data_IF_165023613493
#
_entry.id   IF_165023613493
#
_cell.length_a   1.000
_cell.length_b   1.000
_cell.length_c   1.000
_cell.angle_alpha   90.00
_cell.angle_beta   90.00
_cell.angle_gamma   90.00
#
_symmetry.space_group_name_H-M   'P 1'
#
loop_
_entity.id
_entity.type
_entity.pdbx_description
1 polymer ?
#
# COMPACT_ATOMS: atom_id res chain seq x y z
N UNK A 1 9.34 -37.59 -3.45
CA UNK A 1 9.67 -36.49 -3.86
C UNK A 1 9.76 -35.54 -3.07
N UNK A 2 10.50 -34.17 -3.09
CA UNK A 2 11.33 -33.27 -2.06
C UNK A 2 10.82 -32.26 -2.94
N UNK A 3 10.15 -31.39 -2.60
CA UNK A 3 9.91 -29.72 -3.36
C UNK A 3 11.06 -28.62 -2.68
N UNK A 4 11.49 -28.19 -3.36
CA UNK A 4 12.21 -26.83 -3.37
C UNK A 4 11.58 -26.23 -2.64
N UNK A 5 11.60 -25.53 -0.82
CA UNK A 5 10.62 -24.73 -0.54
C UNK A 5 11.35 -23.43 0.08
N UNK A 6 10.90 -22.60 0.70
CA UNK A 6 11.26 -21.09 0.87
C UNK A 6 10.38 -21.11 2.32
N UNK A 7 10.99 -21.07 3.49
CA UNK A 7 10.54 -20.83 4.84
C UNK A 7 9.60 -19.57 5.12
N UNK A 8 8.41 -19.29 5.74
CA UNK A 8 8.00 -18.13 5.17
C UNK A 8 7.20 -17.91 6.86
N UNK A 9 6.99 -16.13 6.99
CA UNK A 9 6.13 -15.96 8.25
C UNK A 9 4.88 -15.82 7.93
N UNK A 10 4.32 -16.19 8.56
CA UNK A 10 2.49 -15.84 8.41
C UNK A 10 2.09 -15.40 9.89
N UNK A 11 1.21 -13.77 9.88
CA UNK A 11 0.57 -14.06 10.50
C UNK A 11 -0.71 -12.97 10.51
N UNK A 12 -1.50 -12.95 11.14
CA UNK A 12 -2.84 -12.28 11.57
C UNK A 12 -2.60 -11.25 12.09
N UNK A 13 -3.18 -10.06 12.00
CA UNK A 13 -2.64 -8.51 12.24
C UNK A 13 -4.26 -7.97 13.15
N UNK A 14 -4.53 -9.08 14.46
CA UNK A 14 -5.74 -8.43 15.25
C UNK A 14 -5.53 -6.72 15.94
N UNK A 15 -4.13 -6.40 15.84
CA UNK A 15 -3.62 -5.34 16.86
C UNK A 15 -3.08 -4.66 16.20
N UNK A 16 -3.21 -4.73 14.44
CA UNK A 16 -2.23 -4.36 13.58
C UNK A 16 -0.66 -4.25 13.34
N UNK A 17 -0.24 -3.34 13.41
CA UNK A 17 1.57 -3.45 13.49
C UNK A 17 2.02 -4.60 14.45
N UNK A 18 1.34 -4.53 15.69
CA UNK A 18 2.36 -4.87 16.75
C UNK A 18 3.29 -6.10 17.21
N UNK A 19 2.54 -7.33 16.30
CA UNK A 19 2.88 -8.63 16.56
C UNK A 19 4.15 -8.51 15.87
N UNK A 20 3.99 -7.92 14.72
CA UNK A 20 5.04 -8.16 13.52
C UNK A 20 5.65 -6.98 13.42
N UNK A 21 5.76 -5.91 14.12
CA UNK A 21 7.08 -4.88 13.97
C UNK A 21 8.21 -5.52 14.63
N UNK A 22 8.32 -6.75 15.37
CA UNK A 22 9.77 -7.33 15.79
C UNK A 22 10.53 -7.84 14.57
N UNK A 23 9.82 -7.96 13.70
CA UNK A 23 10.82 -8.36 12.64
C UNK A 23 11.12 -7.52 11.57
N UNK A 24 12.66 -6.72 11.58
CA UNK A 24 12.75 -5.81 10.91
C UNK A 24 12.23 -5.26 9.52
N UNK A 25 11.78 -6.47 8.68
CA UNK A 25 11.37 -5.89 7.17
C UNK A 25 9.89 -5.19 7.36
N UNK A 26 9.24 -5.90 8.62
CA UNK A 26 7.84 -5.46 9.02
C UNK A 26 7.82 -4.23 9.58
N UNK A 27 9.21 -3.68 10.88
CA UNK A 27 9.27 -2.40 11.14
C UNK A 27 9.36 -1.46 10.46
N UNK A 28 10.24 -1.87 9.32
CA UNK A 28 10.07 -1.35 7.69
C UNK A 28 9.00 -0.81 7.29
N UNK A 29 8.57 -1.70 6.98
CA UNK A 29 6.72 -1.85 6.05
C UNK A 29 5.84 -0.33 6.81
N UNK A 30 6.06 -1.08 8.47
CA UNK A 30 5.28 -0.27 9.26
C UNK A 30 5.79 1.30 9.18
N UNK A 31 6.72 1.98 8.99
CA UNK A 31 7.55 3.05 8.92
C UNK A 31 7.32 3.78 7.53
N UNK A 32 7.05 2.99 6.42
CA UNK A 32 6.87 3.08 5.12
C UNK A 32 5.67 3.41 4.85
N UNK A 33 4.53 2.91 5.43
CA UNK A 33 3.33 2.59 5.46
C UNK A 33 2.93 3.97 6.14
N UNK A 34 3.40 4.10 7.33
CA UNK A 34 3.05 5.64 8.23
C UNK A 34 3.12 6.83 7.59
N UNK A 35 4.16 6.86 6.95
CA UNK A 35 4.97 7.90 6.33
C UNK A 35 4.28 8.04 4.64
N UNK A 36 3.36 7.06 4.24
CA UNK A 36 2.57 7.25 2.91
C UNK A 36 1.07 7.96 3.68
N UNK A 37 0.90 7.30 4.84
CA UNK A 37 -0.74 7.43 5.26
C UNK A 37 -0.40 9.14 5.89
N UNK A 38 0.35 9.61 6.57
CA UNK A 38 0.22 10.85 7.01
C UNK A 38 0.64 11.76 5.84
N UNK A 39 1.00 11.19 4.10
CA UNK A 39 0.82 11.89 3.24
C UNK A 39 2.19 12.95 2.93
N UNK A 40 3.03 12.76 3.95
CA UNK A 40 4.39 13.38 3.98
C UNK A 40 5.30 12.97 2.90
N UNK A 41 5.15 11.81 2.40
CA UNK A 41 5.77 10.83 1.15
C UNK A 41 5.36 12.16 0.05
N UNK A 42 4.35 12.96 -0.37
CA UNK A 42 4.02 13.69 -1.49
C UNK A 42 5.69 14.53 -1.76
N UNK A 43 5.56 14.68 -0.87
CA UNK A 43 6.60 15.80 -0.93
C UNK A 43 8.33 15.20 -0.71
N UNK A 44 7.85 13.99 -0.68
CA UNK A 44 9.51 13.42 -0.58
C UNK A 44 9.95 12.61 -1.89
N UNK A 45 11.72 13.09 -2.14
CA UNK A 45 11.89 12.13 -3.54
C UNK A 45 11.52 10.78 -2.93
N UNK A 46 11.44 10.31 -4.46
CA UNK A 46 11.20 8.58 -4.38
C UNK A 46 12.26 8.02 -3.74
N UNK A 47 13.14 8.63 -4.11
CA UNK A 47 14.75 7.37 -3.85
C UNK A 47 14.98 7.27 -2.30
N UNK A 48 14.18 7.82 -1.01
CA UNK A 48 14.45 7.56 -0.21
C UNK A 48 13.73 6.44 0.19
N UNK A 49 12.62 6.27 -0.49
CA UNK A 49 11.92 4.69 -0.19
C UNK A 49 11.70 3.31 -1.76
N UNK A 50 12.49 3.83 -2.66
CA UNK A 50 12.10 3.31 -3.57
C UNK A 50 13.57 3.13 -3.95
N UNK A 51 13.73 1.85 -4.84
CA UNK A 51 14.80 1.82 -5.71
C UNK A 51 14.77 2.69 -7.03
N UNK A 52 15.62 2.50 -7.94
CA UNK A 52 15.58 3.80 -8.99
C UNK A 52 15.36 2.78 -10.16
N UNK A 53 14.92 1.24 -10.17
CA UNK A 53 14.15 0.27 -11.22
C UNK A 53 13.06 0.18 -10.44
N UNK A 54 12.46 0.62 -9.72
CA UNK A 54 11.12 0.24 -9.09
C UNK A 54 10.14 0.41 -10.07
N UNK A 55 9.22 -0.75 -9.39
CA UNK A 55 8.16 -1.21 -10.26
C UNK A 55 6.24 -1.07 -9.67
N UNK A 56 5.07 -0.04 -10.53
CA UNK A 56 4.39 -0.31 -9.69
C UNK A 56 3.33 -1.16 -10.93
N UNK A 57 2.49 -1.79 -10.27
CA UNK A 57 1.57 -3.05 -10.45
C UNK A 57 0.08 -2.50 -10.17
N UNK A 58 -0.85 -2.00 -11.20
CA UNK A 58 -1.88 -1.40 -11.16
C UNK A 58 -2.73 -2.32 -11.00
N UNK A 59 -4.14 -2.83 -10.25
CA UNK A 59 -4.97 -3.48 -10.31
C UNK A 59 -5.90 -3.68 -11.60
N UNK A 60 -5.68 -2.87 -12.42
CA UNK A 60 -5.65 -2.55 -14.12
C UNK A 60 -4.99 -3.32 -15.03
N UNK A 61 -3.66 -3.73 -14.61
CA UNK A 61 -2.57 -4.54 -15.25
C UNK A 61 -1.87 -3.74 -15.93
N UNK A 62 -1.50 -2.54 -15.62
CA UNK A 62 -0.36 -1.90 -16.30
C UNK A 62 0.63 -1.72 -15.32
N UNK A 63 1.75 -1.42 -16.28
CA UNK A 63 2.87 -1.79 -14.56
C UNK A 63 3.40 -0.12 -15.14
N UNK A 64 3.73 0.30 -14.51
CA UNK A 64 5.00 1.31 -14.22
C UNK A 64 6.14 1.05 -14.25
N UNK A 65 7.09 1.48 -14.93
CA UNK A 65 8.52 1.02 -14.17
C UNK A 65 9.47 2.31 -14.17
N UNK A 66 10.43 2.00 -13.34
CA UNK A 66 11.16 3.44 -13.16
C UNK A 66 11.04 4.33 -11.75
N UNK A 67 12.06 4.36 -10.74
CA UNK A 67 11.39 4.90 -9.77
C UNK A 67 10.63 6.12 -9.18
N UNK A 68 11.08 7.35 -10.42
CA UNK A 68 10.10 8.29 -10.50
C UNK A 68 8.66 8.20 -11.10
N UNK A 69 8.67 7.15 -11.78
CA UNK A 69 7.51 7.18 -12.76
C UNK A 69 6.30 6.38 -12.15
N UNK A 70 6.90 5.08 -11.60
CA UNK A 70 5.83 4.45 -10.11
C UNK A 70 5.63 5.14 -9.12
N UNK A 71 6.51 5.81 -8.34
CA UNK A 71 6.10 7.19 -7.02
C UNK A 71 5.00 7.76 -8.34
N UNK A 72 5.15 8.49 -8.96
CA UNK A 72 4.54 9.36 -9.72
C UNK A 72 2.56 8.76 -9.55
N UNK A 73 2.76 7.28 -10.17
CA UNK A 73 1.49 7.04 -10.58
C UNK A 73 1.23 6.78 -8.97
N UNK A 74 2.03 6.06 -8.12
CA UNK A 74 1.33 5.71 -7.12
C UNK A 74 0.78 6.83 -6.40
N UNK A 75 1.58 8.66 -6.08
CA UNK A 75 0.60 9.00 -5.54
C UNK A 75 -0.89 9.37 -6.62
N UNK A 76 -0.75 9.12 -8.12
CA UNK A 76 -1.84 9.67 -8.67
C UNK A 76 -3.32 8.75 -7.83
N UNK A 77 -2.50 7.83 -7.53
CA UNK A 77 -4.01 6.60 -6.98
C UNK A 77 -4.60 7.07 -5.58
N UNK A 78 -4.02 8.00 -5.49
CA UNK A 78 -4.70 8.03 -3.51
C UNK A 78 -4.35 9.92 -3.88
N UNK A 79 -4.84 10.36 -5.13
CA UNK A 79 -4.71 11.79 -5.28
C UNK A 79 -6.70 12.21 -4.74
N UNK A 80 -7.47 11.25 -5.32
CA UNK A 80 -9.23 11.90 -4.84
C UNK A 80 -9.12 11.80 -3.49
N UNK A 81 -8.46 11.01 -2.55
CA UNK A 81 -8.69 11.23 -1.07
C UNK A 81 -7.94 11.96 -0.25
N UNK A 82 -8.75 12.68 0.60
CA UNK A 82 -8.24 13.88 1.83
C UNK A 82 -7.14 13.00 2.62
N UNK A 83 -7.64 11.94 2.81
CA UNK A 83 -6.75 11.22 4.03
C UNK A 83 -6.92 9.81 3.87
N UNK A 84 -5.84 8.88 4.12
CA UNK A 84 -6.25 7.38 3.78
C UNK A 84 -5.33 6.68 5.10
N UNK A 85 -5.21 5.72 5.57
CA UNK A 85 -4.99 4.95 6.41
C UNK A 85 -4.73 3.66 5.97
N UNK A 86 -3.75 2.42 5.89
CA UNK A 86 -3.38 0.98 5.62
C UNK A 86 -3.25 0.27 6.66
N UNK A 87 -4.34 -0.43 7.45
CA UNK A 87 -4.59 -1.25 8.87
C UNK A 87 -4.12 -2.97 8.10
N UNK A 88 -3.09 -3.44 8.38
CA UNK A 88 -3.07 -5.25 8.16
C UNK A 88 -3.94 -5.64 8.41
N UNK A 89 -4.31 -6.76 8.47
CA UNK A 89 -4.92 -7.87 8.47
C UNK A 89 -4.77 -9.17 8.45
N UNK A 90 -3.64 -9.37 7.11
CA UNK A 90 -2.70 -10.43 7.70
C UNK A 90 -1.79 -10.60 6.75
N UNK A 91 -0.65 -10.71 7.05
CA UNK A 91 1.05 -10.84 6.35
C UNK A 91 1.13 -11.74 6.38
N UNK A 92 2.14 -12.51 5.10
CA UNK A 92 3.25 -13.37 4.50
C UNK A 92 4.30 -12.74 4.17
N UNK A 93 5.89 -13.47 4.99
CA UNK A 93 6.90 -12.84 4.32
C UNK A 93 7.88 -13.53 4.14
N UNK A 94 8.76 -13.52 3.42
CA UNK A 94 9.68 -14.66 3.18
C UNK A 94 11.15 -13.82 2.90
N UNK A 95 12.47 -14.27 3.25
CA UNK A 95 13.81 -14.15 2.67
C UNK A 95 13.81 -14.17 1.77
N UNK A 96 14.68 -13.18 0.97
CA UNK A 96 15.04 -13.49 -0.69
C UNK A 96 16.65 -13.53 -0.94
N UNK A 97 17.05 -13.64 -1.82
CA UNK A 97 18.53 -13.48 -1.88
C UNK A 97 18.93 -12.13 -1.67
N UNK A 98 17.90 -11.24 -2.38
CA UNK A 98 18.30 -9.42 -1.88
C UNK A 98 18.23 -8.76 -0.49
N UNK A 99 16.54 -9.26 -0.59
CA UNK A 99 15.79 -8.76 1.31
C UNK A 99 14.46 -9.77 1.17
N UNK A 100 13.62 -9.47 1.69
CA UNK A 100 12.18 -10.08 1.50
C UNK A 100 11.02 -9.68 0.48
N UNK A 101 10.12 -10.31 0.62
CA UNK A 101 9.11 -10.31 -0.35
C UNK A 101 7.50 -10.55 0.62
N UNK A 102 7.09 -9.79 0.79
CA UNK A 102 5.45 -10.30 1.34
C UNK A 102 4.44 -10.16 0.62
N UNK A 103 3.20 -11.23 0.52
CA UNK A 103 2.17 -10.80 0.61
C UNK A 103 0.71 -10.21 1.73
N UNK A 104 0.67 -9.15 1.83
CA UNK A 104 -0.70 -8.95 2.53
C UNK A 104 -1.82 -8.40 2.35
N UNK A 105 -2.67 -8.15 3.13
CA UNK A 105 -3.76 -8.11 3.11
C UNK A 105 -4.45 -6.66 4.16
N UNK A 106 -4.69 -5.48 4.36
CA UNK A 106 -5.53 -4.37 4.85
C UNK A 106 -6.65 -4.21 4.11
N UNK A 107 -6.98 -4.05 5.75
CA UNK A 107 -8.38 -2.46 5.15
C UNK A 107 -8.04 -1.18 5.11
N UNK A 108 -7.87 -0.64 3.96
CA UNK A 108 -7.73 0.23 3.03
C UNK A 108 -8.49 1.52 3.90
N UNK A 109 -8.30 2.02 4.58
CA UNK A 109 -9.65 3.69 4.81
C UNK A 109 -9.63 4.35 4.14
N UNK A 110 -10.35 5.56 3.67
CA UNK A 110 -9.93 6.55 3.26
C UNK A 110 -11.27 7.33 2.96
N UNK A 111 -11.17 8.72 3.75
CA UNK A 111 -12.35 10.16 2.82
C UNK A 111 -11.66 10.75 2.42
N UNK A 112 -12.73 10.38 0.91
CA UNK A 112 -12.96 11.26 -0.05
C UNK A 112 -12.68 12.79 -0.30
N UNK A 113 -12.28 13.08 -1.11
CA UNK A 113 -11.87 15.09 -0.80
C UNK A 113 -12.92 15.87 -0.63
N UNK A 114 -14.67 15.09 -1.40
CA UNK A 114 -15.44 15.87 -1.51
C UNK A 114 -16.10 15.67 -0.13
N UNK A 115 -16.99 16.04 0.18
CA UNK A 115 -17.84 16.28 1.11
C UNK A 115 -18.79 14.79 1.05
N UNK A 116 -19.29 13.99 2.34
CA UNK A 116 -21.01 13.17 2.08
C UNK A 116 -20.38 11.98 2.67
N UNK A 117 -21.55 10.89 2.14
CA UNK A 117 -21.77 9.50 2.38
C UNK A 117 -21.74 9.38 3.86
N UNK A 118 -21.83 8.12 4.31
CA UNK A 118 -22.46 7.31 4.82
C UNK A 118 -21.33 6.67 5.77
N UNK A 119 -20.36 6.93 6.84
CA UNK A 119 -19.48 6.78 7.69
C UNK A 119 -19.36 4.91 8.11
N UNK A 120 -17.88 4.58 8.06
CA UNK A 120 -17.78 3.08 8.72
C UNK A 120 -16.55 2.94 9.43
N UNK A 121 -16.29 2.52 10.55
CA UNK A 121 -15.49 2.64 11.54
C UNK A 121 -14.89 1.22 11.20
N UNK A 122 -13.39 2.25 11.98
CA UNK A 122 -12.28 1.09 11.75
C UNK A 122 -12.04 0.21 12.91
N UNK A 123 -11.04 -0.24 12.92
CA UNK A 123 -11.07 -1.03 14.49
C UNK A 123 -10.67 -0.40 15.62
N UNK A 124 -10.20 0.94 15.77
CA UNK A 124 -9.84 1.75 16.54
C UNK A 124 -11.12 2.75 16.87
N UNK A 125 -12.57 2.52 16.12
CA UNK A 125 -13.49 3.43 15.85
C UNK A 125 -13.29 4.60 15.49
N UNK A 126 -12.42 5.20 14.11
CA UNK A 126 -12.38 6.34 13.76
C UNK A 126 -13.33 6.52 12.44
N UNK A 127 -13.69 7.11 11.64
CA UNK A 127 -14.45 7.09 11.28
C UNK A 127 -14.46 7.83 9.28
N UNK A 128 -14.46 6.52 8.35
CA UNK A 128 -13.72 6.47 7.24
C UNK A 128 -15.06 6.92 6.38
N UNK A 129 -14.64 7.19 5.16
CA UNK A 129 -15.85 7.27 3.96
C UNK A 129 -15.93 5.55 3.31
N UNK A 130 -14.71 5.25 2.71
CA UNK A 130 -14.55 3.87 2.71
C UNK A 130 -13.84 3.13 3.09
N UNK A 131 -13.74 1.97 3.57
CA UNK A 131 -13.25 0.31 3.75
C UNK A 131 -13.02 -0.49 2.80
N UNK A 132 -11.66 -0.60 2.70
CA UNK A 132 -11.43 -1.42 1.59
C UNK A 132 -10.39 -2.52 1.35
N UNK A 133 -11.34 -3.65 1.60
CA UNK A 133 -10.43 -5.06 1.97
C UNK A 133 -9.21 -4.71 0.79
N UNK A 134 -7.72 -4.58 0.76
CA UNK A 134 -7.33 -4.95 -0.45
C UNK A 134 -5.61 -5.57 0.18
N UNK A 135 -5.25 -6.38 -0.79
CA UNK A 135 -4.17 -7.07 -0.88
C UNK A 135 -2.85 -6.64 -1.76
N UNK A 136 -2.11 -6.66 -1.02
CA UNK A 136 -0.79 -6.02 -1.93
C UNK A 136 0.44 -7.28 -2.11
N UNK A 137 1.62 -6.92 -2.63
CA UNK A 137 2.82 -8.05 -3.12
C UNK A 137 3.93 -6.97 -3.41
N UNK A 138 4.57 -7.06 -2.22
CA UNK A 138 5.97 -6.08 -1.83
C UNK A 138 6.91 -6.94 -2.30
N UNK A 139 8.20 -6.34 -2.44
CA UNK A 139 9.40 -6.59 -2.85
C UNK A 139 10.74 -5.72 -2.43
N UNK A 140 11.04 -5.61 -0.86
CA UNK A 140 12.33 -5.41 -0.35
C UNK A 140 13.44 -5.47 -0.76
N UNK A 141 14.08 -4.73 -1.27
CA UNK A 141 15.90 -4.80 -1.31
C UNK A 141 16.85 -4.42 -0.23
N UNK A 142 17.29 -4.88 0.35
CA UNK A 142 18.99 -4.20 1.16
C UNK A 142 19.44 -3.38 0.63
N UNK A 143 20.32 -2.13 0.65
CA UNK A 143 20.61 -1.17 0.08
C UNK A 143 21.28 -0.30 1.28
N UNK A 144 22.34 -0.58 1.53
CA UNK A 144 23.68 -0.10 2.43
C UNK A 144 23.71 1.85 2.45
N UNK A 145 23.33 1.95 0.74
CA UNK A 145 22.78 3.58 0.75
C UNK A 145 21.66 4.24 1.06
N UNK A 146 20.50 2.86 1.42
CA UNK A 146 19.32 3.33 1.89
C UNK A 146 18.85 4.53 2.96
N UNK A 147 18.35 5.34 2.90
CA UNK A 147 18.12 6.41 3.94
C UNK A 147 17.59 5.56 5.02
N UNK A 148 16.69 4.79 5.10
CA UNK A 148 15.53 3.93 5.59
C UNK A 148 16.02 3.03 5.91
N UNK A 149 16.48 2.21 7.28
CA UNK A 149 16.88 1.10 8.11
C UNK A 149 17.75 -0.12 6.84
N UNK A 150 18.57 0.87 5.76
CA UNK A 150 19.02 -0.33 4.97
C UNK A 150 17.67 -1.08 3.92
N UNK A 151 16.62 -0.49 3.89
CA UNK A 151 15.93 -0.94 2.47
C UNK A 151 15.23 -0.22 1.67
N UNK A 152 14.76 -0.23 0.79
CA UNK A 152 13.85 0.21 -0.38
C UNK A 152 13.65 -0.65 -1.05
N UNK A 153 12.15 -0.17 -1.25
CA UNK A 153 11.17 -1.04 -2.32
C UNK A 153 11.13 -1.10 -3.53
N UNK A 154 11.38 -1.95 -4.29
CA UNK A 154 11.97 -2.28 -5.51
C UNK A 154 10.65 -2.88 -6.50
N UNK A 155 9.48 -3.20 -5.68
CA UNK A 155 8.08 -3.53 -6.13
C UNK A 155 6.93 -3.62 -5.28
N UNK A 156 5.53 -3.07 -5.95
CA UNK A 156 4.72 -2.94 -5.08
C UNK A 156 3.44 -3.51 -6.02
N UNK A 157 2.71 -4.38 -5.84
CA UNK A 157 1.42 -5.12 -6.46
C UNK A 157 0.34 -4.51 -6.12
N UNK A 158 -0.46 -3.88 -6.49
CA UNK A 158 -1.85 -3.69 -5.85
C UNK A 158 -3.00 -4.61 -6.13
N UNK A 159 -3.71 -5.20 -5.29
CA UNK A 159 -4.85 -6.14 -5.32
C UNK A 159 -5.79 -5.37 -4.48
N UNK A 160 -6.77 -4.68 -5.10
CA UNK A 160 -7.63 -3.76 -5.08
C UNK A 160 -8.74 -3.50 -5.47
N UNK A 161 -10.12 -3.49 -4.69
CA UNK A 161 -11.42 -3.52 -5.50
C UNK A 161 -11.27 -1.95 -5.19
N UNK A 162 -11.42 -0.94 -6.78
CA UNK A 162 -11.56 0.33 -6.32
C UNK A 162 -13.13 0.56 -6.38
N UNK A 163 -13.87 -0.22 -6.89
CA UNK A 163 -15.46 -0.19 -7.43
C UNK A 163 -16.31 0.78 -5.99
N UNK A 164 -15.78 -0.12 -4.53
CA UNK A 164 -16.29 0.75 -3.76
C UNK A 164 -15.79 2.00 -3.31
N UNK A 165 -14.90 2.80 -4.06
CA UNK A 165 -14.01 4.07 -3.87
C UNK A 165 -14.83 4.50 -4.73
N UNK A 166 -14.83 4.13 -6.28
CA UNK A 166 -15.82 4.68 -7.46
C UNK A 166 -17.33 4.97 -7.53
N UNK A 167 -18.06 4.17 -6.37
CA UNK A 167 -19.46 4.40 -6.27
C UNK A 167 -19.26 5.58 -5.32
N UNK A 168 -18.96 5.83 -4.57
CA UNK A 168 -18.69 6.70 -3.14
C UNK A 168 -18.10 8.50 -4.08
N UNK A 169 -17.15 8.29 -5.15
CA UNK A 169 -16.82 9.21 -5.62
C UNK A 169 -17.96 9.88 -6.79
N UNK A 170 -18.73 9.06 -7.19
CA UNK A 170 -19.65 9.70 -8.20
C UNK A 170 -20.45 10.09 -7.45
N UNK A 171 -21.42 9.45 -6.38
CA UNK A 171 -22.40 9.85 -5.51
C UNK A 171 -22.30 11.12 -4.80
N UNK A 172 -21.03 11.90 -4.89
CA UNK A 172 -20.58 13.33 -4.72
C UNK A 172 -20.07 13.66 -5.70
N UNK A 173 -20.34 13.84 -6.91
CA UNK A 173 -20.28 14.28 -8.06
C UNK A 173 -18.62 14.43 -8.58
N UNK A 174 -18.12 13.64 -7.84
CA UNK A 174 -16.47 13.94 -8.13
C UNK A 174 -15.77 13.15 -9.24
N UNK A 175 -16.74 11.92 -9.78
CA UNK A 175 -16.82 11.36 -11.04
C UNK A 175 -17.83 10.95 -11.63
N UNK A 176 -17.81 11.41 -12.44
CA UNK A 176 -19.78 11.16 -13.60
C UNK A 176 -19.56 9.80 -14.71
N UNK A 177 -20.44 9.19 -14.68
CA UNK A 177 -20.25 7.64 -15.62
C UNK A 177 -19.67 8.03 -16.65
N UNK A 178 -19.79 9.01 -17.58
CA UNK A 178 -19.25 8.88 -18.97
C UNK A 178 -17.65 8.81 -18.70
N UNK A 179 -16.82 9.25 -17.43
CA UNK A 179 -15.77 9.06 -17.26
C UNK A 179 -14.58 8.03 -17.59
N UNK A 180 -15.76 6.56 -16.85
CA UNK A 180 -15.25 5.67 -16.44
C UNK A 180 -15.00 5.19 -17.76
N UNK A 181 -15.86 5.28 -19.22
CA UNK A 181 -15.57 4.25 -19.99
C UNK A 181 -14.86 5.05 -21.18
N UNK A 182 -13.60 6.19 -20.78
CA UNK A 182 -12.60 6.91 -22.22
C UNK A 182 -11.42 5.50 -21.51
#
# INVERSE_FOLDING_TARGET
>A
MSYQTTPAFIKYCPNGWDDVRSHPAMAWMEKYTNMFDSRAAFDAPYSDWHTSDYTLHEANGITMSGGEAGWAALKDIYSPFSAHLHDPTFLVWWETGNGWEMIGQADMCANLAAPGGQKKKDRNGNEWDVIIPSAFHFEYVKDDGAKHDGMLLRRTEILADSGPAVVEMMKRGMLKPEELMK
#
